data_IF_469849077156
#
_entry.id   IF_469849077156
#
_cell.length_a   1.000
_cell.length_b   1.000
_cell.length_c   1.000
_cell.angle_alpha   90.00
_cell.angle_beta   90.00
_cell.angle_gamma   90.00
#
_symmetry.space_group_name_H-M   'P 1'
#
loop_
_entity.id
_entity.type
_entity.pdbx_description
1 polymer ?
#
# COMPACT_ATOMS: atom_id res chain seq x y z
N UNK A 1 35.91 -4.78 1.70
CA UNK A 1 35.56 -5.54 0.62
C UNK A 1 35.82 -5.38 -0.75
N UNK A 2 35.81 -5.61 -1.38
CA UNK A 2 36.56 -5.41 -2.61
C UNK A 2 35.00 -5.54 -3.66
N UNK A 3 34.29 -5.32 -4.67
CA UNK A 3 33.43 -5.63 -5.50
C UNK A 3 33.66 -5.80 -6.72
N UNK A 4 34.20 -6.60 -7.07
CA UNK A 4 34.12 -6.84 -8.97
C UNK A 4 33.16 -6.61 -9.65
N UNK A 5 33.46 -5.67 -10.43
CA UNK A 5 32.14 -5.44 -11.14
C UNK A 5 32.77 -6.05 -13.08
N UNK A 6 31.34 -6.39 -13.66
CA UNK A 6 31.54 -6.98 -14.77
C UNK A 6 29.98 -6.86 -15.85
N UNK A 7 30.16 -7.04 -17.10
CA UNK A 7 28.72 -7.03 -17.80
C UNK A 7 28.23 -8.61 -17.58
N UNK A 8 26.76 -8.07 -17.58
CA UNK A 8 26.14 -9.29 -17.53
C UNK A 8 26.16 -10.79 -18.64
N UNK A 9 26.51 -11.61 -18.09
CA UNK A 9 26.73 -12.42 -19.46
C UNK A 9 25.12 -13.91 -19.69
N UNK A 10 25.01 -14.74 -20.22
CA UNK A 10 23.78 -15.44 -20.18
C UNK A 10 23.66 -16.63 -19.40
N UNK A 11 24.84 -16.92 -18.55
CA UNK A 11 24.80 -17.79 -17.23
C UNK A 11 24.55 -17.05 -15.89
N UNK A 12 24.58 -15.61 -16.08
CA UNK A 12 23.86 -14.77 -14.75
C UNK A 12 22.34 -14.54 -14.26
N UNK A 13 21.99 -14.74 -16.14
CA UNK A 13 20.18 -13.93 -16.02
C UNK A 13 19.39 -14.34 -15.05
N UNK A 14 19.09 -15.69 -14.57
CA UNK A 14 18.40 -16.54 -13.51
C UNK A 14 18.89 -16.24 -12.32
N UNK A 15 20.36 -15.90 -11.59
CA UNK A 15 20.92 -14.86 -10.63
C UNK A 15 20.23 -13.61 -10.77
N UNK A 16 20.74 -12.90 -11.42
CA UNK A 16 20.05 -11.46 -11.68
C UNK A 16 18.93 -11.30 -11.59
N UNK A 17 17.78 -12.26 -12.60
CA UNK A 17 16.20 -11.99 -12.12
C UNK A 17 15.79 -12.40 -10.87
N UNK A 18 17.06 -13.49 -10.06
CA UNK A 18 16.30 -13.94 -8.10
C UNK A 18 17.03 -12.77 -7.49
N UNK A 19 18.35 -12.07 -7.87
CA UNK A 19 18.10 -10.88 -6.99
C UNK A 19 17.18 -9.79 -7.01
N UNK A 20 17.09 -9.61 -8.31
CA UNK A 20 15.99 -8.23 -8.82
C UNK A 20 14.53 -9.12 -7.80
N UNK A 21 14.03 -10.05 -7.93
CA UNK A 21 13.06 -10.45 -7.11
C UNK A 21 13.22 -10.02 -5.24
N UNK A 22 14.54 -10.31 -5.28
CA UNK A 22 14.59 -10.47 -3.67
C UNK A 22 15.11 -9.11 -3.25
N UNK A 23 15.61 -7.97 -4.14
CA UNK A 23 15.08 -6.59 -3.77
C UNK A 23 14.01 -6.18 -3.95
N UNK A 24 13.43 -6.60 -3.92
CA UNK A 24 11.80 -5.94 -4.59
C UNK A 24 11.64 -4.95 -5.93
N UNK A 25 12.46 -5.42 -6.99
CA UNK A 25 12.73 -4.48 -8.44
C UNK A 25 11.71 -4.56 -9.46
N UNK A 26 11.50 -6.33 -9.09
CA UNK A 26 10.47 -6.63 -10.58
C UNK A 26 9.03 -6.20 -9.61
N UNK A 27 8.27 -6.00 -10.87
CA UNK A 27 6.88 -5.60 -10.61
C UNK A 27 6.14 -6.45 -11.85
N UNK A 28 5.08 -6.91 -11.12
CA UNK A 28 4.05 -8.03 -11.97
C UNK A 28 4.06 -7.81 -13.32
N UNK A 29 3.69 -6.15 -13.92
CA UNK A 29 3.30 -5.84 -15.22
C UNK A 29 5.15 -5.92 -16.36
N UNK A 30 5.98 -6.46 -15.41
CA UNK A 30 7.60 -6.16 -16.35
C UNK A 30 7.86 -7.52 -16.23
N UNK A 31 8.14 -8.19 -17.29
CA UNK A 31 8.91 -9.32 -17.05
C UNK A 31 10.06 -9.01 -17.51
N UNK A 32 11.08 -9.45 -15.93
CA UNK A 32 12.43 -8.84 -15.85
C UNK A 32 13.41 -10.01 -17.04
N UNK A 33 12.87 -11.10 -17.73
CA UNK A 33 13.93 -11.41 -18.99
C UNK A 33 13.38 -10.84 -20.14
N UNK A 34 12.48 -10.38 -20.28
CA UNK A 34 12.27 -9.38 -21.29
C UNK A 34 12.86 -8.42 -21.13
N UNK A 35 12.90 -7.37 -20.36
CA UNK A 35 13.71 -5.98 -19.77
C UNK A 35 15.23 -6.64 -20.07
N UNK A 36 15.81 -7.70 -19.52
CA UNK A 36 17.63 -8.23 -19.78
C UNK A 36 17.33 -8.69 -21.07
N UNK A 37 16.49 -9.15 -22.12
CA UNK A 37 16.71 -9.02 -23.23
C UNK A 37 16.76 -8.19 -24.35
N UNK A 38 16.03 -7.16 -23.72
CA UNK A 38 15.83 -5.65 -24.69
C UNK A 38 16.94 -5.08 -23.99
N UNK A 39 17.28 -4.90 -23.07
CA UNK A 39 18.72 -3.88 -22.39
C UNK A 39 19.76 -5.04 -23.59
N UNK A 40 19.86 -5.91 -23.17
CA UNK A 40 20.98 -6.35 -24.01
C UNK A 40 20.80 -6.16 -25.69
N UNK A 41 19.50 -6.26 -26.22
CA UNK A 41 19.73 -5.82 -27.83
C UNK A 41 20.34 -4.51 -28.25
N UNK A 42 20.26 -3.54 -27.28
CA UNK A 42 20.65 -1.94 -27.31
C UNK A 42 22.43 -2.13 -27.66
N UNK A 43 22.72 -1.63 -28.01
CA UNK A 43 24.36 -1.03 -28.09
C UNK A 43 24.10 0.17 -26.73
N UNK A 44 23.14 0.92 -26.87
CA UNK A 44 23.58 1.86 -25.47
C UNK A 44 22.82 1.50 -24.20
N UNK A 45 23.65 0.32 -23.79
CA UNK A 45 23.28 0.12 -22.82
C UNK A 45 23.40 -1.36 -22.20
N UNK A 46 23.56 -1.84 -21.06
CA UNK A 46 24.29 -2.76 -20.25
C UNK A 46 23.63 -2.85 -19.00
N UNK A 47 23.74 -4.20 -18.48
CA UNK A 47 23.45 -4.78 -17.01
C UNK A 47 25.01 -4.84 -16.50
N UNK A 48 25.40 -4.05 -15.51
CA UNK A 48 26.68 -4.23 -14.58
C UNK A 48 26.13 -5.08 -13.19
N UNK A 49 26.83 -6.01 -12.75
CA UNK A 49 27.06 -7.07 -12.06
C UNK A 49 28.30 -6.93 -11.26
N UNK A 50 27.93 -6.80 -9.64
CA UNK A 50 29.02 -6.76 -8.90
C UNK A 50 28.91 -7.54 -8.34
N UNK A 51 30.13 -8.44 -8.04
CA UNK A 51 30.41 -9.55 -7.39
C UNK A 51 31.09 -9.30 -5.96
N UNK A 52 31.26 -9.98 -4.69
CA UNK A 52 31.53 -9.76 -3.31
C UNK A 52 31.96 -11.62 -3.32
N UNK A 53 33.71 -11.92 -3.91
CA UNK A 53 33.99 -13.13 -4.69
C UNK A 53 32.91 -13.73 -5.72
N UNK A 54 32.41 -14.89 -5.41
CA UNK A 54 31.58 -15.46 -6.67
C UNK A 54 30.51 -15.55 -6.42
N UNK A 55 29.88 -14.47 -5.41
CA UNK A 55 28.73 -14.16 -5.16
C UNK A 55 27.73 -12.96 -5.67
N UNK A 56 27.22 -13.33 -6.34
CA UNK A 56 26.20 -11.57 -7.20
C UNK A 56 25.91 -11.04 -5.98
N UNK A 57 26.17 -9.65 -5.60
CA UNK A 57 26.07 -8.63 -4.66
C UNK A 57 25.07 -7.99 -4.93
N UNK A 58 25.87 -7.04 -6.49
CA UNK A 58 24.82 -5.63 -6.66
C UNK A 58 24.25 -5.72 -8.52
N UNK A 59 24.08 -4.95 -8.74
CA UNK A 59 23.40 -4.73 -10.11
C UNK A 59 23.14 -3.52 -10.49
N UNK A 60 23.13 -3.15 -11.97
CA UNK A 60 22.66 -1.75 -12.34
C UNK A 60 22.06 -2.00 -14.04
N UNK A 61 21.10 -1.86 -14.30
CA UNK A 61 21.12 -1.52 -15.46
C UNK A 61 21.35 -0.46 -16.27
N UNK A 62 22.31 0.45 -16.76
CA UNK A 62 22.64 1.42 -17.17
C UNK A 62 22.74 1.46 -18.69
N UNK A 63 21.95 2.87 -19.10
CA UNK A 63 21.79 3.26 -20.87
C UNK A 63 22.08 4.66 -21.29
N UNK A 64 21.91 4.86 -21.97
CA UNK A 64 22.09 6.50 -22.95
C UNK A 64 20.95 6.39 -23.39
N UNK A 65 19.93 7.53 -23.84
CA UNK A 65 19.26 7.86 -25.08
C UNK A 65 19.65 9.05 -26.22
N UNK A 66 21.44 9.26 -25.96
CA UNK A 66 21.78 9.77 -27.01
C UNK A 66 21.85 11.72 -26.39
N UNK A 67 21.00 11.68 -25.60
CA UNK A 67 21.00 12.90 -24.85
C UNK A 67 21.26 12.55 -23.08
N UNK A 68 20.69 11.63 -22.14
CA UNK A 68 21.15 11.59 -20.70
C UNK A 68 21.56 10.31 -20.90
N UNK A 69 21.78 9.83 -19.70
CA UNK A 69 21.88 8.66 -19.13
C UNK A 69 20.91 8.54 -18.42
N UNK A 70 20.25 6.69 -18.50
CA UNK A 70 19.45 6.22 -16.86
C UNK A 70 19.60 5.12 -16.36
N UNK A 71 19.23 5.08 -15.36
CA UNK A 71 19.39 3.84 -14.65
C UNK A 71 18.67 3.16 -14.24
N UNK A 72 18.05 1.76 -14.03
CA UNK A 72 17.42 1.17 -13.43
C UNK A 72 18.02 -0.11 -12.97
N UNK A 73 16.68 -0.92 -12.31
CA UNK A 73 17.34 -1.93 -11.75
C UNK A 73 18.36 -2.08 -10.68
N UNK A 74 18.13 -0.76 -9.77
CA UNK A 74 19.58 -0.76 -8.95
C UNK A 74 19.35 -1.52 -8.06
N UNK A 75 20.16 -2.70 -7.43
CA UNK A 75 19.68 -3.34 -6.75
C UNK A 75 20.97 -3.88 -5.45
N UNK A 76 21.09 -4.00 -4.60
CA UNK A 76 21.91 -4.81 -3.57
C UNK A 76 21.32 -6.10 -2.68
N UNK A 77 21.93 -7.23 -2.94
CA UNK A 77 21.34 -8.42 -2.40
C UNK A 77 21.01 -8.03 -0.83
N UNK A 78 19.70 -8.88 -0.28
CA UNK A 78 19.35 -8.76 0.98
C UNK A 78 20.56 -9.28 1.60
N UNK A 79 20.62 -8.65 2.88
CA UNK A 79 21.98 -9.03 3.94
C UNK A 79 23.09 -8.69 3.39
N UNK A 80 23.71 -7.47 2.06
CA UNK A 80 24.42 -7.27 1.95
C UNK A 80 24.57 -5.88 1.71
N UNK A 81 23.30 -5.38 2.02
CA UNK A 81 23.29 -3.94 2.11
C UNK A 81 24.07 -3.35 3.26
N UNK A 82 24.14 -1.47 3.03
CA UNK A 82 25.03 -0.95 4.15
C UNK A 82 26.73 -1.53 3.46
N UNK A 83 27.11 -2.30 3.22
CA UNK A 83 28.67 -2.54 3.01
C UNK A 83 28.96 -1.77 1.64
N UNK A 84 28.06 -0.77 1.59
CA UNK A 84 29.12 -0.06 0.22
C UNK A 84 28.83 -0.50 -0.87
N UNK A 85 28.57 -1.26 -1.80
CA UNK A 85 28.32 -2.25 -2.60
C UNK A 85 27.35 -1.44 -3.37
N UNK A 86 26.22 -0.61 -2.96
CA UNK A 86 25.52 0.02 -3.73
C UNK A 86 26.28 1.51 -4.17
N UNK A 87 27.22 2.06 -3.67
CA UNK A 87 28.01 3.19 -4.19
C UNK A 87 28.83 2.84 -5.35
N UNK A 88 29.47 1.71 -5.13
CA UNK A 88 30.76 1.04 -5.86
C UNK A 88 29.57 0.61 -7.53
N UNK A 89 28.86 -0.08 -7.15
CA UNK A 89 27.77 -0.28 -8.28
C UNK A 89 27.65 0.48 -9.28
N UNK A 90 27.07 1.65 -8.38
CA UNK A 90 26.58 3.39 -8.97
C UNK A 90 28.00 3.95 -9.81
N UNK A 91 29.38 3.80 -9.17
CA UNK A 91 30.29 4.36 -9.81
C UNK A 91 30.77 3.68 -10.54
N UNK A 92 30.55 2.20 -10.94
CA UNK A 92 30.81 1.28 -12.22
C UNK A 92 29.55 2.45 -13.20
N UNK A 93 28.62 2.15 -13.25
CA UNK A 93 27.66 2.81 -14.14
C UNK A 93 28.11 4.51 -14.34
N UNK A 94 28.26 4.75 -13.57
CA UNK A 94 28.52 6.20 -13.94
C UNK A 94 29.72 6.66 -14.37
N UNK A 95 30.57 5.59 -14.46
CA UNK A 95 32.04 5.40 -15.53
C UNK A 95 31.91 4.66 -16.62
N UNK A 96 30.44 4.15 -16.41
CA UNK A 96 30.70 3.85 -18.26
C UNK A 96 29.88 4.34 -19.22
N UNK A 97 29.09 5.69 -18.37
CA UNK A 97 28.38 6.71 -18.76
C UNK A 97 29.20 7.42 -19.32
N UNK A 98 30.15 8.41 -18.73
CA UNK A 98 31.51 9.19 -18.91
C UNK A 98 32.47 8.88 -20.32
N UNK A 99 32.37 7.34 -19.86
CA UNK A 99 33.27 7.06 -21.16
C UNK A 99 32.96 7.22 -22.49
N UNK A 100 31.13 6.82 -22.63
CA UNK A 100 30.73 7.36 -23.70
C UNK A 100 30.01 8.85 -23.85
N UNK A 101 30.85 9.46 -23.17
CA UNK A 101 30.65 10.70 -23.36
C UNK A 101 29.55 11.68 -22.88
N UNK A 102 28.54 10.77 -22.07
CA UNK A 102 27.33 11.53 -21.29
C UNK A 102 28.03 12.18 -20.23
N UNK A 103 27.16 13.72 -20.38
CA UNK A 103 27.27 14.43 -19.52
C UNK A 103 26.74 14.51 -18.49
N UNK A 104 25.41 14.39 -18.33
CA UNK A 104 24.60 14.04 -17.09
C UNK A 104 23.60 12.94 -17.07
N UNK A 105 23.39 12.07 -16.03
CA UNK A 105 22.57 10.87 -15.82
C UNK A 105 21.10 11.64 -15.18
N UNK A 106 20.73 10.46 -15.45
CA UNK A 106 19.01 10.35 -14.35
C UNK A 106 18.21 9.31 -13.91
N UNK A 107 17.67 9.35 -12.99
CA UNK A 107 17.10 8.02 -12.54
C UNK A 107 15.67 8.76 -11.91
N UNK A 108 14.52 7.57 -11.58
CA UNK A 108 13.52 8.05 -10.64
C UNK A 108 13.17 7.60 -9.72
N UNK A 109 12.85 8.01 -9.18
CA UNK A 109 12.57 7.15 -7.80
C UNK A 109 11.02 7.70 -7.03
N UNK A 110 10.60 6.71 -6.57
CA UNK A 110 9.05 6.72 -6.05
C UNK A 110 8.85 7.78 -5.25
N UNK A 111 8.21 8.81 -5.01
CA UNK A 111 8.08 9.70 -3.99
C UNK A 111 8.01 9.29 -2.92
N UNK A 112 7.21 8.04 -2.65
CA UNK A 112 7.30 7.49 -0.85
C UNK A 112 8.37 7.28 -0.67
N UNK A 113 9.57 6.85 -1.47
CA UNK A 113 10.55 5.98 -1.19
C UNK A 113 11.99 6.81 -0.78
N UNK A 114 12.06 7.90 0.67
CA UNK A 114 12.51 8.68 1.08
C UNK A 114 13.67 7.88 1.44
N UNK A 115 14.43 6.84 1.49
CA UNK A 115 15.12 6.12 2.12
C UNK A 115 16.19 5.71 0.92
N UNK A 116 15.52 5.40 -0.26
CA UNK A 116 16.07 5.75 -1.72
C UNK A 116 16.78 6.95 -2.62
N UNK A 117 15.51 7.87 -1.70
CA UNK A 117 15.94 9.50 -2.22
C UNK A 117 17.54 9.76 -1.28
N UNK A 118 17.32 9.59 0.04
CA UNK A 118 18.47 9.87 0.95
C UNK A 118 19.77 9.15 0.18
N UNK A 119 19.85 7.78 -0.34
CA UNK A 119 20.92 7.19 -0.57
C UNK A 119 21.67 8.09 -2.07
N UNK A 120 20.90 8.27 -3.13
CA UNK A 120 21.31 8.84 -3.87
C UNK A 120 21.57 10.77 -3.48
N UNK A 121 21.03 11.13 -2.64
CA UNK A 121 21.78 12.56 -2.10
C UNK A 121 22.92 12.37 -1.71
N UNK A 122 23.70 11.44 -1.05
CA UNK A 122 24.72 11.04 -0.74
C UNK A 122 25.53 10.19 -1.69
N UNK A 123 25.02 10.35 -3.06
CA UNK A 123 25.74 10.32 -4.51
C UNK A 123 25.63 11.49 -5.16
N UNK A 124 25.88 12.61 -4.80
CA UNK A 124 25.61 14.39 -5.53
C UNK A 124 24.34 14.12 -6.00
N UNK A 125 23.22 13.60 -6.25
CA UNK A 125 22.11 13.37 -7.01
C UNK A 125 21.31 14.46 -6.71
N UNK A 126 20.91 15.09 -7.44
CA UNK A 126 19.71 16.78 -6.78
C UNK A 126 18.57 15.98 -7.30
N UNK A 127 17.55 15.97 -6.72
CA UNK A 127 16.35 15.86 -6.90
C UNK A 127 15.87 17.52 -7.99
N UNK A 128 15.14 17.44 -8.98
CA UNK A 128 14.83 18.16 -10.25
C UNK A 128 13.25 18.23 -10.02
N UNK A 129 12.81 19.50 -10.47
CA UNK A 129 11.28 19.39 -10.48
C UNK A 129 10.51 19.18 -11.73
N UNK A 130 10.64 18.09 -12.15
CA UNK A 130 9.93 18.02 -13.36
C UNK A 130 8.45 16.28 -12.92
N UNK A 131 8.00 16.90 -13.61
CA UNK A 131 6.79 15.80 -14.26
C UNK A 131 6.91 14.53 -14.89
N UNK A 132 7.34 13.23 -14.64
CA UNK A 132 7.54 12.27 -15.20
C UNK A 132 6.01 11.77 -15.89
N UNK A 133 5.86 12.19 -18.01
CA UNK A 133 4.49 11.14 -18.29
C UNK A 133 4.90 10.58 -18.87
N UNK A 134 4.48 9.03 -18.80
CA UNK A 134 4.17 7.65 -19.41
C UNK A 134 2.93 7.48 -20.53
N UNK A 135 3.72 6.93 -21.88
CA UNK A 135 2.29 5.99 -22.35
C UNK A 135 2.76 4.53 -22.84
N UNK A 136 1.93 3.72 -22.69
CA UNK A 136 2.28 2.44 -23.18
C UNK A 136 1.59 2.15 -24.82
N UNK A 137 2.46 1.44 -25.35
CA UNK A 137 2.38 1.47 -26.56
C UNK A 137 2.02 -0.15 -26.59
N UNK A 138 1.78 -0.97 -26.04
CA UNK A 138 1.52 -2.74 -25.74
C UNK A 138 0.11 -3.15 -25.28
N UNK A 139 -0.75 -4.09 -25.45
CA UNK A 139 -1.41 -4.12 -24.42
C UNK A 139 -1.30 -3.70 -23.05
N UNK A 140 -1.96 -3.09 -22.51
CA UNK A 140 -2.36 -2.85 -21.36
C UNK A 140 -2.20 -4.41 -20.30
N UNK A 141 -1.40 -5.03 -19.84
CA UNK A 141 -1.67 -6.02 -19.21
C UNK A 141 -3.37 -6.28 -18.12
N UNK A 142 -3.98 -7.27 -18.59
CA UNK A 142 -4.85 -7.21 -18.12
C UNK A 142 -5.07 -7.12 -16.52
N UNK A 143 -4.94 -6.27 -16.08
CA UNK A 143 -5.17 -5.93 -14.85
C UNK A 143 -5.96 -6.97 -13.47
N UNK A 144 -7.13 -7.29 -14.10
CA UNK A 144 -8.13 -8.13 -14.07
C UNK A 144 -7.13 -9.67 -13.87
N UNK A 145 -5.88 -10.22 -14.75
CA UNK A 145 -5.63 -11.54 -14.75
C UNK A 145 -4.42 -11.26 -13.91
N UNK A 146 -4.23 -10.37 -12.68
CA UNK A 146 -3.40 -10.27 -11.68
C UNK A 146 -4.30 -10.40 -10.48
N UNK A 147 -5.30 -11.24 -10.10
CA UNK A 147 -5.97 -11.36 -8.78
C UNK A 147 -5.48 -11.80 -7.84
N UNK A 148 -5.96 -10.65 -6.73
CA UNK A 148 -5.02 -11.63 -5.52
C UNK A 148 -6.75 -11.88 -4.58
N UNK A 149 -6.43 -13.06 -4.21
CA UNK A 149 -7.58 -13.61 -3.06
C UNK A 149 -7.13 -12.80 -1.57
N UNK A 150 -8.07 -12.63 -1.01
CA UNK A 150 -8.54 -11.58 0.18
C UNK A 150 -9.64 -12.70 0.65
N UNK A 151 -9.42 -13.42 2.05
CA UNK A 151 -10.75 -13.76 2.55
C UNK A 151 -11.10 -12.81 4.05
N UNK A 152 -12.80 -12.61 3.07
CA UNK A 152 -13.46 -11.43 3.81
C UNK A 152 -13.98 -11.96 5.18
N UNK A 153 -14.31 -11.52 6.37
CA UNK A 153 -14.95 -11.69 7.04
C UNK A 153 -16.19 -10.63 7.62
N UNK A 154 -17.45 -10.82 7.22
CA UNK A 154 -18.76 -9.71 8.04
C UNK A 154 -18.73 -10.09 9.45
N UNK A 155 -18.76 -8.72 9.76
CA UNK A 155 -19.29 -9.27 11.52
C UNK A 155 -20.53 -8.16 11.85
N UNK A 156 -21.51 -8.30 12.40
CA UNK A 156 -22.59 -7.89 12.53
C UNK A 156 -23.05 -7.37 14.34
N UNK A 157 -23.91 -6.35 14.45
CA UNK A 157 -24.30 -5.91 15.28
C UNK A 157 -25.88 -5.98 15.60
N UNK A 158 -26.53 -6.67 16.34
CA UNK A 158 -27.91 -6.84 16.22
C UNK A 158 -28.68 -5.45 17.17
N UNK A 159 -27.98 -5.67 18.08
CA UNK A 159 -28.50 -4.66 19.09
C UNK A 159 -27.30 -3.43 20.00
N UNK A 160 -27.79 -2.15 20.06
CA UNK A 160 -27.50 -0.96 20.21
C UNK A 160 -26.14 -1.47 21.77
N UNK A 161 -25.31 -1.49 21.76
CA UNK A 161 -24.14 -1.87 23.21
C UNK A 161 -24.65 -0.98 24.70
N UNK A 162 -25.59 -1.69 25.56
CA UNK A 162 -25.55 -1.57 26.92
C UNK A 162 -24.25 -0.77 27.33
N UNK A 163 -23.97 0.20 27.15
CA UNK A 163 -22.64 1.44 27.63
C UNK A 163 -23.39 2.85 27.55
N UNK A 164 -22.58 3.37 28.56
CA UNK A 164 -22.48 5.18 28.21
C UNK A 164 -22.26 5.23 26.95
N UNK A 165 -22.53 6.32 26.38
CA UNK A 165 -21.67 6.89 25.41
C UNK A 165 -20.66 7.38 25.05
N UNK A 166 -20.02 7.10 24.27
CA UNK A 166 -18.45 7.51 24.25
C UNK A 166 -17.86 8.37 24.50
N UNK A 167 -17.13 8.61 25.48
CA UNK A 167 -16.32 10.35 25.64
C UNK A 167 -15.10 9.87 24.99
N UNK A 168 -14.40 10.87 24.67
CA UNK A 168 -13.19 11.10 24.51
C UNK A 168 -11.87 10.86 25.51
N UNK A 169 -10.72 10.43 25.62
CA UNK A 169 -10.08 9.96 26.38
C UNK A 169 -9.12 11.14 26.83
N UNK A 170 -9.09 10.91 28.42
CA UNK A 170 -8.24 12.81 28.85
C UNK A 170 -6.69 12.13 28.81
N UNK A 171 -6.17 12.25 27.18
CA UNK A 171 -5.23 12.42 27.28
C UNK A 171 -4.10 14.08 26.74
N UNK A 172 -4.86 15.03 27.69
CA UNK A 172 -4.21 16.31 27.22
C UNK A 172 -4.53 17.44 26.09
N UNK A 173 -5.38 16.40 24.99
CA UNK A 173 -5.51 17.18 23.73
C UNK A 173 -7.00 17.20 23.32
N UNK A 174 -7.08 18.18 22.48
CA UNK A 174 -9.08 18.71 22.45
C UNK A 174 -9.12 17.31 21.41
N UNK A 175 -10.48 16.47 21.79
CA UNK A 175 -10.37 15.73 20.55
C UNK A 175 -12.24 15.71 20.01
N UNK A 176 -12.17 15.97 18.98
CA UNK A 176 -13.30 16.64 18.47
C UNK A 176 -13.97 14.60 16.85
N UNK A 177 -15.30 14.71 17.44
CA UNK A 177 -15.75 13.60 16.40
C UNK A 177 -16.50 14.21 15.64
N UNK A 178 -16.83 14.85 14.79
CA UNK A 178 -17.82 15.73 13.66
C UNK A 178 -18.43 15.16 12.37
N UNK A 179 -19.53 15.37 12.19
CA UNK A 179 -19.92 15.38 10.75
C UNK A 179 -19.24 16.13 9.49
N UNK A 180 -19.49 15.81 8.34
CA UNK A 180 -18.74 16.58 7.24
C UNK A 180 -20.14 16.35 6.32
N UNK A 181 -19.87 17.09 5.90
CA UNK A 181 -20.65 17.60 4.81
C UNK A 181 -20.02 16.77 3.14
N UNK A 182 -20.87 15.94 2.54
CA UNK A 182 -20.23 15.52 1.34
C UNK A 182 -18.77 15.79 0.69
N UNK A 183 -17.51 15.26 1.40
CA UNK A 183 -16.36 15.77 1.26
C UNK A 183 -16.17 16.27 -0.44
N UNK A 184 -15.23 16.74 -0.61
CA UNK A 184 -14.01 17.30 -1.98
C UNK A 184 -13.46 16.10 -1.95
N UNK A 185 -14.04 15.05 -3.64
CA UNK A 185 -13.08 13.99 -3.99
C UNK A 185 -11.42 14.34 -3.46
N UNK A 186 -10.71 15.75 -3.60
CA UNK A 186 -9.63 15.68 -3.19
C UNK A 186 -9.53 15.30 -1.65
N UNK A 187 -9.93 15.97 -0.80
CA UNK A 187 -9.89 16.04 0.62
C UNK A 187 -10.29 14.26 1.39
N UNK A 188 -11.44 14.09 0.38
CA UNK A 188 -11.59 12.19 0.78
C UNK A 188 -10.49 11.51 0.62
N UNK A 189 -9.67 11.64 -0.91
CA UNK A 189 -8.59 10.59 -1.35
C UNK A 189 -7.35 11.08 -0.25
N UNK A 190 -7.21 12.32 0.43
CA UNK A 190 -6.22 12.82 1.14
C UNK A 190 -6.65 11.64 2.79
N UNK A 191 -7.84 11.66 3.30
CA UNK A 191 -8.01 10.88 4.25
C UNK A 191 -7.83 8.92 3.91
N UNK A 192 -8.70 8.80 2.59
CA UNK A 192 -8.45 7.61 2.37
C UNK A 192 -7.25 7.23 1.85
N UNK A 193 -6.46 7.76 1.07
CA UNK A 193 -5.03 6.97 1.28
C UNK A 193 -4.14 6.69 2.51
N UNK A 194 -4.24 7.94 3.07
CA UNK A 194 -3.74 8.67 4.32
C UNK A 194 -3.98 7.31 5.64
N UNK A 195 -5.06 6.57 5.70
CA UNK A 195 -5.75 5.93 6.54
C UNK A 195 -5.39 4.48 5.72
N UNK A 196 -5.41 4.06 4.31
CA UNK A 196 -5.60 3.13 3.52
C UNK A 196 -4.39 2.87 2.74
N UNK A 197 -3.52 3.50 2.40
CA UNK A 197 -2.36 3.27 1.78
C UNK A 197 -1.30 2.19 2.48
N UNK A 198 -1.07 1.96 3.83
CA UNK A 198 -0.21 0.89 4.09
C UNK A 198 -1.56 -0.92 4.19
N UNK A 199 -2.68 -0.61 4.19
CA UNK A 199 -3.54 -1.54 3.92
C UNK A 199 -4.25 -1.76 2.75
N UNK A 200 -3.95 -1.93 1.56
CA UNK A 200 -3.65 -1.65 0.43
C UNK A 200 -5.44 -1.47 -0.03
N UNK A 201 -6.13 -0.48 0.54
CA UNK A 201 -7.52 0.05 0.46
C UNK A 201 -7.37 0.77 -1.15
N UNK A 202 -7.64 -0.13 -2.09
CA UNK A 202 -7.61 0.25 -3.73
C UNK A 202 -8.96 0.93 -4.42
N UNK A 203 -9.80 0.40 -3.85
CA UNK A 203 -11.38 0.48 -4.08
C UNK A 203 -11.80 2.16 -5.00
N UNK A 204 -11.36 2.66 -4.05
CA UNK A 204 -11.50 4.44 -4.04
C UNK A 204 -10.85 5.09 -4.42
N UNK A 205 -8.85 4.56 -4.70
CA UNK A 205 -8.11 5.09 -5.23
C UNK A 205 -7.90 4.80 -7.02
N UNK A 206 -8.55 4.04 -7.67
CA UNK A 206 -8.39 3.22 -8.86
C UNK A 206 -9.75 4.20 -9.51
N UNK A 207 -10.54 4.72 -9.03
CA UNK A 207 -11.69 5.61 -9.39
C UNK A 207 -11.37 6.93 -10.03
N UNK A 208 -11.93 7.58 -11.44
CA UNK A 208 -11.40 8.91 -11.65
C UNK A 208 -12.44 9.77 -10.82
N UNK A 209 -12.11 11.17 -11.11
CA UNK A 209 -13.17 11.97 -9.97
C UNK A 209 -14.72 11.75 -10.20
N UNK A 210 -15.01 11.68 -11.52
CA UNK A 210 -16.37 12.00 -11.93
C UNK A 210 -16.67 10.55 -10.97
N UNK A 211 -16.52 9.69 -11.20
CA UNK A 211 -16.80 8.53 -10.74
C UNK A 211 -16.89 8.24 -9.01
N UNK A 212 -15.72 9.11 -8.50
CA UNK A 212 -15.48 9.00 -7.05
C UNK A 212 -16.73 9.63 -6.15
N UNK A 213 -16.92 11.20 -7.29
CA UNK A 213 -17.71 12.25 -6.69
C UNK A 213 -19.64 12.09 -6.82
N UNK A 214 -19.19 10.48 -7.35
CA UNK A 214 -20.93 9.96 -7.86
C UNK A 214 -21.12 9.52 -6.42
N UNK A 215 -19.94 8.48 -6.07
CA UNK A 215 -19.97 7.18 -5.15
C UNK A 215 -20.43 8.38 -3.58
N UNK A 216 -19.52 9.54 -3.45
CA UNK A 216 -19.32 10.51 -2.45
C UNK A 216 -20.93 10.57 -2.27
N UNK A 217 -21.83 11.43 -3.25
CA UNK A 217 -23.00 11.79 -3.61
C UNK A 217 -24.03 11.18 -2.98
N UNK A 218 -23.75 9.49 -2.77
CA UNK A 218 -24.77 8.75 -2.43
C UNK A 218 -25.97 8.97 -1.46
N UNK A 219 -26.85 8.79 -1.76
CA UNK A 219 -28.32 8.88 -0.62
C UNK A 219 -27.61 7.73 0.58
N UNK A 220 -27.70 8.16 2.00
CA UNK A 220 -27.16 7.18 2.74
C UNK A 220 -25.93 7.08 3.20
N UNK A 221 -24.99 7.92 2.81
CA UNK A 221 -23.60 7.68 2.39
C UNK A 221 -23.38 9.35 4.40
N UNK A 222 -22.84 8.98 4.96
CA UNK A 222 -22.34 9.95 5.90
C UNK A 222 -21.20 9.78 6.60
N UNK A 223 -20.59 10.46 6.63
CA UNK A 223 -18.94 10.88 6.43
C UNK A 223 -18.77 11.63 8.21
N UNK A 224 -17.39 11.18 8.58
CA UNK A 224 -17.41 12.01 10.03
C UNK A 224 -15.50 12.17 9.78
N UNK A 225 -15.45 13.28 10.64
CA UNK A 225 -14.47 13.51 10.54
C UNK A 225 -13.93 13.04 12.02
N UNK A 226 -12.73 12.90 12.42
CA UNK A 226 -12.19 12.75 13.74
C UNK A 226 -10.71 13.38 14.00
N UNK A 227 -11.05 14.79 14.96
CA UNK A 227 -9.51 15.62 14.88
C UNK A 227 -9.00 16.00 16.39
N UNK A 228 -7.86 15.59 16.23
CA UNK A 228 -7.30 15.64 17.37
C UNK A 228 -6.28 17.50 17.19
N UNK A 229 -6.42 18.10 18.27
CA UNK A 229 -6.01 19.93 18.42
C UNK A 229 -6.20 20.57 17.25
N UNK A 230 -7.75 19.98 16.12
CA UNK A 230 -8.34 20.66 15.16
C UNK A 230 -7.14 19.71 13.70
N UNK A 231 -6.02 19.06 13.68
CA UNK A 231 -5.55 18.11 12.69
C UNK A 231 -6.85 17.28 12.07
N UNK A 232 -7.04 16.65 11.24
CA UNK A 232 -7.45 15.57 10.68
C UNK A 232 -7.09 14.23 11.48
N UNK A 233 -7.31 13.17 12.54
CA UNK A 233 -6.84 12.48 12.88
C UNK A 233 -7.25 10.79 12.19
N UNK A 234 -8.20 11.21 11.97
CA UNK A 234 -8.97 9.86 11.08
C UNK A 234 -10.49 10.12 10.57
N UNK A 235 -10.86 9.00 9.96
CA UNK A 235 -12.40 8.85 9.62
C UNK A 235 -12.84 8.25 9.98
N UNK A 236 -14.26 8.08 9.52
CA UNK A 236 -15.31 7.20 9.51
C UNK A 236 -16.43 7.21 8.12
N UNK A 237 -16.62 6.59 7.16
CA UNK A 237 -17.85 6.47 6.47
C UNK A 237 -18.94 5.01 6.88
N UNK A 238 -20.34 6.12 7.30
CA UNK A 238 -20.92 4.87 7.25
C UNK A 238 -22.33 5.05 5.98
N UNK A 239 -22.68 4.07 5.60
CA UNK A 239 -23.64 3.72 4.83
C UNK A 239 -25.30 2.99 5.06
N UNK A 240 -26.07 4.10 5.01
CA UNK A 240 -27.56 3.34 5.69
C UNK A 240 -28.27 3.30 4.16
N UNK A 241 -28.99 2.09 4.70
CA UNK A 241 -29.64 1.55 3.77
C UNK A 241 -31.26 2.49 3.55
N UNK A 242 -32.06 2.49 2.54
CA UNK A 242 -33.00 3.40 2.36
C UNK A 242 -33.96 3.62 3.88
N UNK A 243 -34.31 2.50 4.48
CA UNK A 243 -35.10 2.78 5.44
C UNK A 243 -34.28 2.66 6.60
N UNK A 244 -33.15 3.22 6.54
CA UNK A 244 -32.08 3.62 7.89
C UNK A 244 -32.08 2.61 8.66
N UNK A 245 -32.17 1.13 8.64
CA UNK A 245 -32.65 -0.02 9.24
C UNK A 245 -31.11 -0.77 9.25
N UNK A 246 -30.44 -1.15 8.06
CA UNK A 246 -29.31 -1.60 8.38
C UNK A 246 -27.98 -0.21 8.25
N UNK A 247 -27.11 -0.45 8.83
CA UNK A 247 -26.20 0.81 8.49
C UNK A 247 -24.95 -0.27 8.80
N UNK A 248 -24.01 -0.22 7.60
CA UNK A 248 -23.07 -0.16 7.14
C UNK A 248 -21.70 0.61 8.09
N UNK A 249 -20.62 0.41 8.43
CA UNK A 249 -19.26 0.76 8.81
C UNK A 249 -18.34 0.58 7.49
N UNK A 250 -18.56 1.18 6.55
CA UNK A 250 -17.70 0.91 5.19
C UNK A 250 -16.04 1.42 5.13
N UNK A 251 -16.13 1.99 5.88
CA UNK A 251 -14.56 2.81 6.09
C UNK A 251 -14.66 3.49 7.23
N UNK A 252 -13.13 3.34 8.03
CA UNK A 252 -12.76 3.20 9.11
C UNK A 252 -11.30 3.37 9.87
N UNK A 253 -10.78 4.40 10.16
CA UNK A 253 -9.22 4.33 10.84
C UNK A 253 -8.87 5.54 11.20
N UNK A 254 -7.54 5.55 11.32
CA UNK A 254 -6.53 6.79 12.00
C UNK A 254 -5.43 7.02 11.06
N UNK A 255 -5.39 7.99 11.02
CA UNK A 255 -4.25 8.92 10.24
C UNK A 255 -2.70 8.05 11.30
N UNK A 256 -2.06 7.45 10.54
CA UNK A 256 -0.59 7.36 10.75
C UNK A 256 -0.37 7.50 12.23
N UNK A 257 -0.43 9.18 12.02
CA UNK A 257 0.30 9.61 12.83
C UNK A 257 -0.19 10.00 14.23
N UNK A 258 -1.33 9.50 14.90
CA UNK A 258 -2.34 9.21 15.71
C UNK A 258 -2.62 8.18 15.78
N UNK A 259 -2.05 7.09 15.51
CA UNK A 259 -1.94 5.70 16.05
C UNK A 259 -1.04 5.40 17.08
N UNK A 260 -1.51 4.51 18.04
CA UNK A 260 -0.92 4.73 19.72
C UNK A 260 -1.31 5.59 20.47
N UNK A 261 -1.70 6.77 20.06
CA UNK A 261 -2.34 7.73 21.38
C UNK A 261 -3.38 7.32 22.42
N UNK A 262 -4.05 6.33 22.37
CA UNK A 262 -5.13 5.34 22.66
C UNK A 262 -6.72 5.94 22.52
N UNK A 263 -6.91 6.67 21.17
CA UNK A 263 -8.15 6.96 21.07
C UNK A 263 -8.48 6.47 19.98
N UNK A 264 -8.31 5.35 19.55
CA UNK A 264 -9.10 4.41 18.55
C UNK A 264 -10.02 3.64 19.34
N UNK A 265 -10.05 3.09 20.76
CA UNK A 265 -11.16 2.68 21.05
C UNK A 265 -12.12 3.99 21.17
N UNK A 266 -12.01 4.85 21.86
CA UNK A 266 -13.01 6.17 21.51
C UNK A 266 -13.69 6.17 19.97
N UNK A 267 -12.55 6.43 19.54
CA UNK A 267 -13.44 6.56 18.27
C UNK A 267 -14.30 5.08 17.17
N UNK A 268 -13.92 3.85 17.71
CA UNK A 268 -14.36 3.27 17.24
C UNK A 268 -16.29 2.94 17.92
N UNK A 269 -15.85 3.11 19.22
CA UNK A 269 -17.41 3.55 20.70
C UNK A 269 -18.60 4.46 19.68
N UNK A 270 -17.72 5.76 19.35
CA UNK A 270 -18.28 6.79 19.33
C UNK A 270 -18.95 6.33 17.77
N UNK A 271 -18.47 5.64 16.73
CA UNK A 271 -18.71 5.70 15.43
C UNK A 271 -19.95 4.72 15.49
N UNK A 272 -19.81 3.98 16.24
CA UNK A 272 -21.36 3.07 16.81
C UNK A 272 -22.09 3.82 17.41
N UNK A 273 -21.80 5.02 17.96
CA UNK A 273 -23.35 5.86 18.84
C UNK A 273 -23.65 6.28 17.82
N UNK A 274 -22.90 6.53 16.95
CA UNK A 274 -23.44 7.55 15.37
C UNK A 274 -24.34 6.67 14.36
N UNK A 275 -23.66 5.21 14.77
CA UNK A 275 -24.65 4.34 13.76
C UNK A 275 -26.20 3.81 14.06
N UNK A 276 -26.27 3.91 15.38
CA UNK A 276 -27.40 3.69 16.05
C UNK A 276 -28.41 4.55 16.13
N UNK A 277 -29.45 4.66 15.59
CA UNK A 277 -30.45 5.31 15.49
C UNK A 277 -31.63 4.72 16.11
N UNK A 278 -32.78 5.21 16.43
CA UNK A 278 -34.28 4.36 16.87
C UNK A 278 -34.88 3.81 15.38
N UNK A 279 -34.45 3.80 14.16
CA UNK A 279 -34.83 2.97 12.88
C UNK A 279 -33.76 1.87 12.79
N UNK A 280 -32.64 1.90 13.74
CA UNK A 280 -31.46 0.94 13.30
C UNK A 280 -31.86 -0.22 13.60
N UNK A 281 -31.90 -1.31 13.44
CA UNK A 281 -31.91 -2.67 13.79
C UNK A 281 -30.12 -3.45 13.87
N UNK A 282 -29.63 -3.45 12.42
CA UNK A 282 -28.29 -3.68 12.14
C UNK A 282 -27.32 -2.89 12.03
N UNK A 283 -26.14 -2.71 12.81
CA UNK A 283 -25.15 -2.55 12.19
C UNK A 283 -23.87 -3.19 12.38
N UNK A 284 -23.52 -3.50 10.55
CA UNK A 284 -22.28 -4.20 10.37
C UNK A 284 -20.93 -3.89 9.69
N UNK A 285 -20.02 -4.32 9.73
CA UNK A 285 -18.67 -3.90 9.26
C UNK A 285 -18.32 -5.62 8.42
N UNK A 286 -17.38 -4.85 7.52
CA UNK A 286 -16.81 -6.18 7.02
C UNK A 286 -15.02 -6.19 7.38
N UNK A 287 -14.23 -6.74 7.44
CA UNK A 287 -12.88 -7.00 7.66
C UNK A 287 -12.28 -7.89 6.51
N UNK A 288 -11.03 -7.80 5.90
CA UNK A 288 -9.89 -8.43 5.74
C UNK A 288 -8.77 -9.02 6.04
N UNK A 289 -8.19 -9.62 5.52
CA UNK A 289 -6.82 -10.27 5.81
C UNK A 289 -5.72 -9.14 5.25
N UNK A 290 -6.16 -8.13 4.33
CA UNK A 290 -5.35 -7.09 4.14
C UNK A 290 -5.44 -5.83 5.03
N UNK A 291 -6.20 -5.77 5.70
CA UNK A 291 -7.01 -4.82 7.31
C UNK A 291 -5.58 -4.65 7.95
N UNK A 292 -5.33 -3.78 8.18
CA UNK A 292 -4.25 -3.85 9.92
C UNK A 292 -4.62 -5.17 10.93
N UNK A 293 -3.52 -5.46 11.25
CA UNK A 293 -3.56 -6.65 12.01
C UNK A 293 -4.78 -6.67 13.28
N UNK A 294 -4.74 -5.87 13.91
CA UNK A 294 -6.16 -5.14 15.00
C UNK A 294 -7.38 -4.84 14.49
N UNK A 295 -7.59 -5.10 13.36
CA UNK A 295 -8.80 -4.39 13.42
C UNK A 295 -9.84 -4.89 13.21
N UNK A 296 -10.30 -7.01 13.14
CA UNK A 296 -10.82 -7.73 14.03
C UNK A 296 -10.85 -8.29 14.92
N UNK A 297 -9.65 -7.29 15.80
CA UNK A 297 -9.40 -7.87 17.61
C UNK A 297 -10.46 -6.32 18.07
N UNK A 298 -10.13 -5.12 17.29
CA UNK A 298 -11.06 -3.68 17.61
C UNK A 298 -12.67 -4.25 17.68
N UNK A 299 -13.16 -4.67 16.38
CA UNK A 299 -14.53 -5.05 16.24
C UNK A 299 -14.94 -5.74 17.21
N UNK A 300 -14.51 -6.93 17.13
CA UNK A 300 -14.72 -8.18 17.97
C UNK A 300 -15.16 -7.72 19.83
N UNK A 301 -13.81 -6.89 20.40
CA UNK A 301 -13.97 -5.73 21.90
C UNK A 301 -14.87 -4.80 21.53
N UNK A 302 -15.48 -4.44 20.13
CA UNK A 302 -16.76 -3.06 20.53
C UNK A 302 -17.91 -4.12 20.46
N UNK A 303 -18.26 -4.72 20.20
CA UNK A 303 -19.45 -6.24 20.45
C UNK A 303 -19.89 -6.44 19.12
N UNK A 304 -19.01 -6.38 17.51
CA UNK A 304 -19.15 -7.04 16.76
C UNK A 304 -19.09 -8.45 16.62
N UNK A 305 -20.22 -9.54 16.02
CA UNK A 305 -20.16 -10.87 16.12
C UNK A 305 -19.70 -11.43 14.87
N UNK A 306 -18.76 -12.16 14.20
CA UNK A 306 -18.56 -12.68 13.17
C UNK A 306 -20.34 -13.70 12.01
N UNK A 307 -20.56 -13.25 10.92
CA UNK A 307 -21.45 -13.37 10.76
C UNK A 307 -21.50 -14.55 9.48
N UNK A 308 -20.49 -14.11 8.83
CA UNK A 308 -20.62 -14.32 7.61
C UNK A 308 -18.75 -14.45 7.12
N UNK A 309 -18.35 -15.33 6.08
CA UNK A 309 -17.31 -15.30 5.22
C UNK A 309 -17.15 -15.99 4.05
N UNK A 310 -16.40 -14.94 3.48
CA UNK A 310 -16.33 -15.37 2.04
C UNK A 310 -14.73 -14.85 1.56
N UNK A 311 -14.38 -15.48 0.16
CA UNK A 311 -13.41 -15.44 -0.17
C UNK A 311 -13.28 -14.38 -1.40
N UNK A 312 -12.62 -13.10 -1.66
CA UNK A 312 -12.76 -12.28 -2.95
C UNK A 312 -12.23 -12.23 -3.30
N UNK A 313 -12.34 -12.02 -4.93
CA UNK A 313 -10.68 -12.22 -5.91
C UNK A 313 -10.51 -10.17 -5.89
N UNK A 314 -9.54 -9.45 -5.78
CA UNK A 314 -9.66 -8.21 -5.64
C UNK A 314 -8.77 -8.44 -6.80
N UNK A 315 -8.36 -6.96 -7.54
CA UNK A 315 -7.45 -6.73 -8.50
C UNK A 315 -6.12 -6.20 -7.84
N UNK A 316 -4.89 -7.08 -8.18
CA UNK A 316 -3.87 -6.78 -7.54
C UNK A 316 -3.61 -5.32 -8.10
N UNK A 317 -3.32 -4.40 -6.78
CA UNK A 317 -3.24 -3.08 -7.22
C UNK A 317 -1.67 -2.65 -7.15
N UNK A 318 -1.18 -3.56 -7.51
CA UNK A 318 0.70 -3.50 -7.98
C UNK A 318 0.11 -3.22 -9.92
N UNK A 319 -0.95 -3.70 -9.75
CA UNK A 319 -1.20 -3.83 -11.49
C UNK A 319 -2.06 -2.49 -11.93
N UNK A 320 -2.58 -1.76 -11.20
CA UNK A 320 -2.92 -0.83 -10.89
C UNK A 320 -1.79 0.60 -11.29
N UNK A 321 -0.83 0.11 -10.95
CA UNK A 321 0.69 1.46 -10.76
C UNK A 321 0.55 1.56 -8.94
N UNK A 322 -0.16 1.30 -8.15
CA UNK A 322 -0.51 1.62 -6.44
C UNK A 322 0.97 1.18 -6.11
N UNK A 323 1.72 1.54 -4.90
CA UNK A 323 2.45 0.95 -4.03
C UNK A 323 1.66 0.40 -2.93
N UNK A 324 2.24 -1.20 -2.75
CA UNK A 324 1.82 -1.43 -1.55
C UNK A 324 2.99 -0.98 -0.72
N UNK A 325 2.26 -1.25 0.31
CA UNK A 325 3.54 -0.92 1.55
C UNK A 325 4.32 -1.79 2.16
N UNK A 326 5.50 -1.27 2.21
CA UNK A 326 6.71 -2.77 2.61
C UNK A 326 6.46 -3.79 3.16
N UNK A 327 5.33 -4.18 3.68
CA UNK A 327 4.77 -5.26 4.88
C UNK A 327 3.77 -5.80 4.17
N UNK A 328 3.46 -5.50 3.00
CA UNK A 328 2.45 -5.89 1.95
C UNK A 328 3.10 -7.58 1.60
N UNK A 329 4.01 -7.90 1.67
CA UNK A 329 4.34 -8.98 1.25
C UNK A 329 4.64 -9.99 2.35
N UNK A 330 4.17 -9.36 3.68
CA UNK A 330 4.54 -10.03 4.96
C UNK A 330 3.44 -10.43 5.49
N UNK A 331 2.12 -9.94 5.09
CA UNK A 331 1.01 -9.84 5.52
C UNK A 331 0.05 -10.92 6.42
N UNK A 332 1.00 -11.93 6.01
CA UNK A 332 0.44 -13.37 6.76
C UNK A 332 1.22 -13.21 8.08
N UNK A 333 2.05 -12.25 8.45
CA UNK A 333 3.10 -12.51 9.22
C UNK A 333 3.21 -11.52 10.28
N UNK A 334 2.35 -10.52 10.63
CA UNK A 334 1.91 -9.68 11.72
C UNK A 334 1.63 -10.46 12.85
N UNK A 335 2.54 -10.02 13.74
CA UNK A 335 2.75 -10.58 15.24
C UNK A 335 1.68 -11.14 15.20
N UNK A 336 0.25 -9.95 15.42
CA UNK A 336 -1.14 -10.68 15.96
C UNK A 336 -1.88 -10.43 15.21
N UNK A 337 -2.01 -10.79 14.09
CA UNK A 337 -3.31 -11.22 12.76
C UNK A 337 -3.41 -12.33 13.05
N UNK A 338 -5.04 -12.40 13.73
CA UNK A 338 -6.15 -13.13 13.68
C UNK A 338 -6.21 -13.86 12.29
N UNK A 339 -5.91 -13.42 11.64
CA UNK A 339 -5.63 -13.75 9.86
C UNK A 339 -4.34 -15.07 9.50
N UNK A 340 -3.34 -14.79 10.66
CA UNK A 340 -1.80 -15.53 10.28
C UNK A 340 -1.99 -16.68 10.27
N UNK A 341 -2.91 -17.52 10.46
CA UNK A 341 -3.40 -18.88 10.29
C UNK A 341 -4.46 -18.87 9.47
N UNK A 342 -4.56 -18.91 8.00
CA UNK A 342 -5.98 -18.92 6.91
C UNK A 342 -6.65 -20.17 7.66
N UNK A 343 -6.26 -21.24 8.01
CA UNK A 343 -6.81 -22.46 8.78
C UNK A 343 -7.49 -21.94 10.01
N UNK A 344 -6.63 -20.83 10.51
CA UNK A 344 -7.30 -20.51 12.16
C UNK A 344 -8.89 -19.40 12.01
N UNK A 345 -8.60 -18.99 10.86
CA UNK A 345 -9.34 -17.70 10.73
C UNK A 345 -10.75 -18.21 10.16
N UNK A 346 -10.58 -19.80 9.18
CA UNK A 346 -11.44 -20.76 8.20
C UNK A 346 -12.04 -21.25 9.99
N UNK A 347 -11.72 -21.31 10.86
CA UNK A 347 -12.08 -22.08 11.87
C UNK A 347 -12.60 -21.13 13.21
N UNK A 348 -13.24 -19.77 13.08
CA UNK A 348 -13.53 -18.68 13.81
C UNK A 348 -15.11 -19.01 13.91
N UNK A 349 -15.37 -19.55 15.29
CA UNK A 349 -16.96 -19.67 15.01
C UNK A 349 -17.64 -18.40 14.29
N UNK A 350 -18.83 -18.60 13.70
CA UNK A 350 -19.87 -17.69 12.76
C UNK A 350 -20.93 -18.09 13.81
N UNK A 351 -21.60 -16.79 14.23
CA UNK A 351 -23.03 -16.81 14.42
C UNK A 351 -23.63 -17.60 14.15
N UNK A 352 -24.73 -18.51 14.62
CA UNK A 352 -25.61 -19.28 14.15
C UNK A 352 -26.96 -18.62 12.96
N UNK A 353 -26.56 -18.47 11.90
CA UNK A 353 -26.98 -17.81 11.01
C UNK A 353 -28.41 -17.61 11.21
N UNK A 354 -28.79 -15.60 11.03
CA UNK A 354 -30.31 -15.68 10.59
C UNK A 354 -29.01 -15.65 8.62
N UNK A 355 -30.41 -16.56 8.11
CA UNK A 355 -29.87 -17.00 6.73
C UNK A 355 -31.23 -15.93 6.02
N UNK A 356 -30.67 -14.80 5.32
CA UNK A 356 -32.23 -14.02 5.25
C UNK A 356 -31.19 -13.11 4.18
#
# INVERSE_FOLDING_TARGET
MTLHVRPIADGDIDFVVSLWKAASLTVPHNDPYEDIKFCRSSPNAEILLGFDGQELAATVMVGHDGHRGWYYYVGVAPGRQTSGFGRKIMSAAEDWLKERGVGKAQLMIRSANTKVKEFYERLDYVAEDRLVMAKRFGPVPDWRAGQTETMVLHLEMLSRPDRDPAHPPEIGKRIVLEPMAVPSVRFYRFLYDGVGADWTWVSRRIMDDETLAGVLSRVGAEYYLLQVDGEPAGFCELERDDDGRNVELSYFGLLPDFIGLGIGRYFIDATIDLAWRPETKRVWVHTCDLDHPRALGNYQRAGFVPYARETETLPDPRLAGLQLPPHSDERGHAPNSLFRDRAAAEKLPLADGAAH
#
